data_IF_904927079016
#
_entry.id   IF_904927079016
#
_cell.length_a   1.000
_cell.length_b   1.000
_cell.length_c   1.000
_cell.angle_alpha   90.00
_cell.angle_beta   90.00
_cell.angle_gamma   90.00
#
_symmetry.space_group_name_H-M   'P 1'
#
loop_
_entity.id
_entity.type
_entity.pdbx_description
1 polymer ?
#
# COMPACT_ATOMS: atom_id res chain seq x y z
N UNK A 1 21.85 -7.33 0.87
CA UNK A 1 20.23 -5.96 1.75
C UNK A 1 19.99 -5.74 0.15
N UNK A 2 20.39 -5.11 -0.76
CA UNK A 2 19.88 -5.33 -2.24
C UNK A 2 18.89 -6.25 -2.51
N UNK A 3 19.23 -7.14 -2.63
CA UNK A 3 18.59 -8.47 -2.79
C UNK A 3 17.20 -8.66 -2.00
N UNK A 4 17.26 -8.37 -0.83
CA UNK A 4 16.08 -8.56 0.08
C UNK A 4 15.23 -7.23 -0.28
N UNK A 5 15.61 -6.29 -0.51
CA UNK A 5 14.23 -4.77 -0.43
C UNK A 5 14.91 -4.26 -1.98
N UNK A 6 14.92 -5.10 -3.01
CA UNK A 6 14.56 -4.61 -4.44
C UNK A 6 14.17 -5.74 -5.23
N UNK A 7 15.20 -6.83 -5.48
CA UNK A 7 15.19 -8.07 -6.45
C UNK A 7 13.98 -8.75 -5.88
N UNK A 8 13.61 -8.82 -4.61
CA UNK A 8 12.89 -10.04 -4.31
C UNK A 8 11.55 -9.83 -4.42
N UNK A 9 10.78 -8.60 -3.76
CA UNK A 9 9.95 -8.26 -3.51
C UNK A 9 9.41 -7.68 -5.24
N UNK A 10 10.64 -6.82 -5.95
CA UNK A 10 10.33 -7.06 -7.26
C UNK A 10 9.77 -8.10 -7.89
N UNK A 11 10.90 -9.27 -8.61
CA UNK A 11 10.11 -10.86 -8.52
C UNK A 11 8.98 -11.00 -8.28
N UNK A 12 8.81 -11.14 -6.81
CA UNK A 12 7.53 -11.73 -6.41
C UNK A 12 6.09 -11.44 -6.46
N UNK A 13 6.61 -10.15 -6.65
CA UNK A 13 5.17 -8.96 -6.89
C UNK A 13 4.67 -9.21 -8.15
N UNK A 14 5.40 -8.76 -9.20
CA UNK A 14 5.68 -9.34 -10.82
C UNK A 14 5.13 -10.47 -10.89
N UNK A 15 5.40 -11.67 -10.40
CA UNK A 15 4.90 -13.17 -10.93
C UNK A 15 3.78 -13.36 -10.25
N UNK A 16 3.79 -13.37 -8.90
CA UNK A 16 2.29 -13.58 -8.23
C UNK A 16 1.56 -12.51 -8.89
N UNK A 17 1.55 -11.26 -9.21
CA UNK A 17 0.67 -10.22 -9.85
C UNK A 17 0.05 -11.05 -11.29
N UNK A 18 1.09 -11.50 -12.14
CA UNK A 18 1.04 -12.26 -13.42
C UNK A 18 0.26 -13.60 -13.45
N UNK A 19 0.24 -14.46 -12.22
CA UNK A 19 -0.33 -15.46 -11.85
C UNK A 19 -1.61 -15.44 -11.58
N UNK A 20 -2.13 -14.71 -11.24
CA UNK A 20 -2.99 -14.36 -10.53
C UNK A 20 -4.39 -13.19 -11.44
N UNK A 21 -3.48 -12.44 -12.37
CA UNK A 21 -3.92 -12.15 -13.66
C UNK A 21 -4.43 -13.14 -14.43
N UNK A 22 -3.51 -13.87 -14.91
CA UNK A 22 -3.89 -14.50 -15.70
C UNK A 22 -4.71 -16.26 -15.22
N UNK A 23 -4.41 -16.47 -13.93
CA UNK A 23 -5.36 -17.81 -13.29
C UNK A 23 -7.07 -17.59 -13.48
N UNK A 24 -6.95 -16.19 -12.44
CA UNK A 24 -7.96 -15.94 -11.41
C UNK A 24 -8.68 -14.78 -12.06
N UNK A 25 -7.90 -13.96 -12.29
CA UNK A 25 -8.43 -12.87 -13.33
C UNK A 25 -7.91 -11.29 -12.99
N UNK A 26 -7.46 -10.18 -13.75
CA UNK A 26 -6.90 -9.39 -14.09
C UNK A 26 -7.20 -8.36 -12.56
N UNK A 27 -8.72 -8.58 -11.93
CA UNK A 27 -8.79 -7.98 -10.83
C UNK A 27 -7.74 -7.98 -9.34
N UNK A 28 -7.48 -9.81 -9.68
CA UNK A 28 -6.66 -10.08 -8.22
C UNK A 28 -5.51 -9.85 -8.62
N UNK A 29 -4.66 -9.24 -9.65
CA UNK A 29 -3.31 -8.92 -9.78
C UNK A 29 -2.53 -7.88 -8.69
N UNK A 30 -3.19 -6.38 -7.91
CA UNK A 30 -2.97 -5.97 -7.06
C UNK A 30 -2.65 -6.85 -5.49
N UNK A 31 -3.38 -7.93 -5.37
CA UNK A 31 -2.89 -9.11 -4.43
C UNK A 31 -1.18 -9.46 -4.08
N UNK A 32 -0.64 -9.95 -5.90
CA UNK A 32 1.14 -9.66 -5.76
C UNK A 32 1.68 -8.72 -5.25
N UNK A 33 1.31 -7.37 -5.15
CA UNK A 33 2.21 -6.54 -4.53
C UNK A 33 2.09 -6.78 -2.99
N UNK A 34 1.03 -7.38 -2.35
CA UNK A 34 1.03 -7.38 -0.83
C UNK A 34 1.64 -8.52 -0.45
N UNK A 35 1.83 -9.91 -1.54
CA UNK A 35 2.41 -10.85 -1.68
C UNK A 35 3.78 -10.57 -1.85
N UNK A 36 3.97 -9.63 -2.54
CA UNK A 36 5.66 -9.17 -2.78
C UNK A 36 6.14 -8.08 -1.62
N UNK A 37 5.73 -7.40 -0.76
CA UNK A 37 5.86 -6.77 0.33
C UNK A 37 6.15 -7.67 1.46
N UNK A 38 5.25 -8.87 1.71
CA UNK A 38 4.81 -9.57 2.65
C UNK A 38 6.39 -10.23 2.85
N UNK A 39 6.59 -11.23 1.87
CA UNK A 39 7.96 -11.53 1.36
C UNK A 39 9.04 -10.82 1.87
N UNK A 40 8.99 -9.75 1.76
CA UNK A 40 10.28 -8.38 1.95
C UNK A 40 9.67 -8.36 3.15
N UNK A 41 9.32 -8.14 3.81
CA UNK A 41 8.88 -8.04 5.41
C UNK A 41 9.73 -9.14 6.07
N UNK A 42 9.07 -10.02 5.87
CA UNK A 42 9.84 -11.61 6.32
C UNK A 42 11.21 -11.78 5.88
N UNK A 43 12.24 -11.28 5.17
CA UNK A 43 13.28 -11.75 4.60
C UNK A 43 14.10 -10.43 5.80
N UNK A 44 13.40 -9.03 6.05
CA UNK A 44 14.05 -8.27 6.15
C UNK A 44 13.85 -8.07 8.04
N UNK A 45 12.37 -8.82 8.42
CA UNK A 45 12.29 -8.46 9.59
C UNK A 45 12.20 -9.56 10.69
N UNK A 46 11.89 -10.78 9.78
CA UNK A 46 11.38 -11.98 10.18
C UNK A 46 9.83 -12.25 10.42
N UNK A 47 9.16 -13.06 10.74
CA UNK A 47 7.72 -13.13 11.06
C UNK A 47 7.22 -12.00 11.89
N UNK A 48 6.31 -11.42 11.60
CA UNK A 48 5.71 -10.57 12.27
C UNK A 48 5.19 -10.78 13.60
N UNK A 49 5.42 -10.26 15.08
CA UNK A 49 5.03 -11.11 15.79
C UNK A 49 3.44 -10.23 16.45
N UNK A 50 2.87 -11.55 16.99
CA UNK A 50 1.31 -11.05 17.59
C UNK A 50 1.64 -11.29 19.01
N UNK A 51 1.33 -10.28 19.33
CA UNK A 51 0.46 -8.79 19.14
C UNK A 51 1.55 -7.88 18.72
N UNK A 52 1.92 -7.39 17.64
CA UNK A 52 2.65 -6.36 17.51
C UNK A 52 2.84 -5.32 17.96
N UNK A 53 4.37 -5.29 18.71
CA UNK A 53 4.60 -3.94 19.58
C UNK A 53 5.12 -2.55 19.02
N UNK A 54 5.48 -2.83 17.86
CA UNK A 54 5.97 -1.76 17.25
C UNK A 54 5.10 -1.40 15.90
N UNK A 55 5.42 0.28 15.73
CA UNK A 55 5.28 0.18 14.51
C UNK A 55 5.21 -0.10 12.98
N UNK A 56 6.81 -0.67 13.03
CA UNK A 56 7.23 -1.51 11.65
C UNK A 56 6.79 -2.51 11.57
N UNK A 57 6.28 -3.68 12.92
CA UNK A 57 5.46 -5.04 13.00
C UNK A 57 3.57 -4.78 12.63
N UNK A 58 3.67 -3.95 12.74
CA UNK A 58 1.97 -3.36 12.44
C UNK A 58 2.09 -3.00 10.54
N UNK A 59 2.60 -2.89 10.14
CA UNK A 59 2.86 -2.94 8.37
C UNK A 59 1.80 -4.30 7.58
N UNK A 60 3.19 -5.24 7.85
CA UNK A 60 2.47 -6.28 7.17
C UNK A 60 0.81 -6.44 7.27
N UNK A 61 0.81 -6.14 8.43
CA UNK A 61 -0.90 -6.60 8.63
C UNK A 61 -1.94 -5.63 8.07
N UNK A 62 -1.35 -4.27 8.21
CA UNK A 62 -2.05 -2.88 7.60
C UNK A 62 -2.48 -3.17 6.23
N UNK A 63 -1.02 -3.48 5.68
CA UNK A 63 -1.04 -4.25 4.10
C UNK A 63 -1.75 -5.28 3.85
N UNK A 64 -2.01 -6.51 4.54
CA UNK A 64 -2.94 -7.38 4.71
C UNK A 64 -4.61 -6.64 4.47
N UNK A 65 -4.58 -5.86 5.41
CA UNK A 65 -5.91 -5.52 5.83
C UNK A 65 -6.35 -4.24 5.02
N UNK A 66 -6.14 -3.92 3.95
CA UNK A 66 -6.01 -3.04 3.26
C UNK A 66 -6.31 -3.49 2.08
N UNK A 67 -5.47 -4.57 1.44
CA UNK A 67 -5.37 -5.31 0.75
C UNK A 67 -7.17 -6.34 0.69
N UNK A 68 -7.06 -6.63 1.67
CA UNK A 68 -8.25 -7.08 2.07
C UNK A 68 -9.86 -6.23 1.41
N UNK A 69 -9.64 -5.09 2.24
CA UNK A 69 -10.87 -3.99 2.00
C UNK A 69 -10.70 -3.62 0.48
N UNK A 70 -9.50 -3.68 0.34
CA UNK A 70 -9.94 -3.33 -1.20
C UNK A 70 -10.72 -4.06 -2.43
N UNK A 71 -10.15 -5.24 -1.98
CA UNK A 71 -10.88 -6.45 -2.45
C UNK A 71 -12.06 -6.67 -2.23
N UNK A 72 -12.81 -6.63 -0.57
CA UNK A 72 -14.07 -6.20 -0.54
C UNK A 72 -14.64 -5.09 -1.29
N UNK A 73 -13.90 -3.99 -1.05
CA UNK A 73 -14.51 -2.56 -1.40
C UNK A 73 -14.95 -2.63 -3.33
N UNK A 74 -13.92 -3.63 -4.02
CA UNK A 74 -14.45 -3.96 -5.31
C UNK A 74 -15.31 -5.11 -5.56
N UNK A 75 -15.68 -6.06 -5.08
CA UNK A 75 -16.51 -6.71 -4.83
C UNK A 75 -17.84 -6.51 -5.10
N UNK A 76 -17.86 -5.25 -3.62
CA UNK A 76 -19.54 -5.06 -3.66
C UNK A 76 -19.68 -3.40 -4.13
N UNK A 77 -18.84 -2.90 -4.70
CA UNK A 77 -18.99 -1.82 -5.64
C UNK A 77 -20.10 -1.95 -6.94
N UNK A 78 -20.34 -3.14 -6.98
CA UNK A 78 -21.61 -3.54 -8.03
C UNK A 78 -23.02 -3.44 -7.28
N UNK A 79 -22.85 -3.33 -5.83
CA UNK A 79 -24.23 -3.33 -5.15
C UNK A 79 -24.14 -1.91 -4.22
N UNK A 80 -23.13 -1.52 -4.09
CA UNK A 80 -22.76 -0.53 -2.97
C UNK A 80 -21.65 1.16 -3.51
N UNK A 81 -22.72 1.26 -4.46
CA UNK A 81 -21.99 2.67 -5.18
C UNK A 81 -22.25 3.69 -4.66
N UNK A 82 -22.86 4.00 -3.51
CA UNK A 82 -23.31 5.31 -2.41
C UNK A 82 -22.19 4.91 -1.64
N UNK A 83 -21.79 3.83 -1.17
CA UNK A 83 -20.86 3.72 0.36
C UNK A 83 -19.49 3.60 0.08
N UNK A 84 -18.93 3.24 -1.26
CA UNK A 84 -17.91 3.32 -1.34
C UNK A 84 -16.79 4.26 -1.43
N UNK A 85 -17.67 6.14 -1.01
CA UNK A 85 -16.95 7.09 -0.90
C UNK A 85 -16.24 6.77 0.61
N UNK A 86 -17.45 6.58 1.47
CA UNK A 86 -17.51 6.51 2.64
C UNK A 86 -16.61 5.36 3.18
N UNK A 87 -16.49 4.22 2.83
CA UNK A 87 -15.40 3.01 3.16
C UNK A 87 -14.21 3.79 2.58
N UNK A 88 -13.62 4.33 1.47
CA UNK A 88 -12.44 4.56 1.23
C UNK A 88 -11.75 5.50 2.37
N UNK A 89 -12.56 6.67 3.04
CA UNK A 89 -12.11 7.44 3.81
C UNK A 89 -12.15 6.63 5.29
N UNK A 90 -12.55 5.80 5.26
CA UNK A 90 -12.74 5.47 7.18
C UNK A 90 -11.16 4.03 6.65
N UNK A 91 -11.03 3.81 5.79
CA UNK A 91 -9.49 2.80 5.96
C UNK A 91 -8.26 3.75 6.35
N UNK A 92 -8.01 4.98 5.72
CA UNK A 92 -7.22 5.54 6.25
C UNK A 92 -7.38 6.28 7.68
N UNK A 93 -8.59 6.81 8.13
CA UNK A 93 -8.65 6.82 9.41
C UNK A 93 -8.44 5.86 10.37
N UNK A 94 -8.75 4.65 10.06
CA UNK A 94 -8.46 3.61 10.84
C UNK A 94 -7.19 3.07 10.89
N UNK A 95 -6.53 3.06 10.18
CA UNK A 95 -5.24 3.09 10.28
C UNK A 95 -4.27 3.96 10.67
N UNK A 96 -4.66 4.94 10.92
CA UNK A 96 -4.05 6.44 11.44
C UNK A 96 -4.15 6.17 13.27
N UNK A 97 -5.17 5.50 13.25
CA UNK A 97 -5.92 5.17 14.75
C UNK A 97 -5.40 4.17 15.17
N UNK A 98 -5.22 3.21 14.28
CA UNK A 98 -4.49 2.30 15.05
C UNK A 98 -2.51 2.39 14.95
N UNK A 99 -2.18 2.38 13.98
CA UNK A 99 -1.32 3.30 14.35
C UNK A 99 -1.10 4.23 15.50
N UNK A 100 -1.41 5.46 15.96
CA UNK A 100 -1.10 6.01 16.78
C UNK A 100 -1.96 5.47 18.03
N UNK A 101 -2.35 5.07 18.21
CA UNK A 101 -3.30 4.35 19.27
C UNK A 101 -2.90 4.48 20.58
N UNK A 102 -1.61 4.28 20.82
CA UNK A 102 -0.39 4.72 22.02
C UNK A 102 -0.65 6.18 22.40
N UNK A 103 -0.28 6.61 21.06
CA UNK A 103 -0.21 8.49 21.53
C UNK A 103 -1.96 8.81 21.95
N UNK A 104 -2.77 8.71 21.44
CA UNK A 104 -3.85 8.95 21.26
C UNK A 104 -4.43 8.58 23.07
N UNK A 105 -4.16 7.38 23.39
CA UNK A 105 -4.57 6.91 24.80
C UNK A 105 -3.68 7.75 26.07
N UNK A 106 -2.61 8.76 25.60
CA UNK A 106 -1.58 8.99 26.60
C UNK A 106 -2.08 10.53 26.45
N UNK A 107 -3.01 11.27 25.20
CA UNK A 107 -3.14 12.52 24.96
C UNK A 107 -2.33 13.26 24.43
N UNK A 108 -1.16 12.78 23.71
CA UNK A 108 -0.86 13.29 22.75
C UNK A 108 -0.64 14.16 21.78
N UNK A 109 -0.20 15.38 22.19
CA UNK A 109 -1.09 16.48 20.74
C UNK A 109 -0.20 16.28 19.73
N UNK A 110 0.69 16.02 19.72
CA UNK A 110 1.83 15.66 18.31
C UNK A 110 1.27 14.28 17.19
N UNK A 111 1.01 13.62 18.45
CA UNK A 111 0.76 12.32 18.18
C UNK A 111 -0.62 12.42 17.14
N UNK A 112 -1.91 12.68 17.62
CA UNK A 112 -3.00 14.04 17.32
C UNK A 112 -2.74 14.39 16.15
N UNK A 113 -1.83 15.20 15.88
CA UNK A 113 -1.59 16.13 14.68
C UNK A 113 -1.27 15.19 13.78
N UNK A 114 -0.35 14.35 14.23
CA UNK A 114 -0.07 13.39 12.85
C UNK A 114 -0.63 12.38 11.94
N UNK A 115 -1.74 12.01 13.08
CA UNK A 115 -2.53 11.13 12.68
C UNK A 115 -3.74 12.49 11.75
N UNK A 116 -4.29 13.57 12.17
CA UNK A 116 -4.79 14.38 11.70
C UNK A 116 -4.07 14.34 10.23
N UNK A 117 -3.15 14.66 10.18
CA UNK A 117 -2.32 15.44 8.76
C UNK A 117 -2.03 13.70 7.58
N UNK A 118 -1.68 12.60 8.58
CA UNK A 118 -1.80 10.99 7.86
C UNK A 118 -3.21 11.09 7.03
N UNK A 119 -4.29 11.26 7.96
CA UNK A 119 -6.10 11.15 7.44
C UNK A 119 -5.78 12.36 6.59
N UNK A 120 -5.38 13.74 6.34
CA UNK A 120 -6.44 14.51 5.73
C UNK A 120 -5.08 14.10 3.77
N UNK A 121 -3.97 13.82 4.34
CA UNK A 121 -3.26 13.62 3.54
C UNK A 121 -3.45 12.62 2.60
N UNK A 122 -4.21 11.11 3.27
CA UNK A 122 -4.09 9.88 2.37
C UNK A 122 -6.26 10.10 1.69
N UNK A 123 -7.15 11.41 2.72
CA UNK A 123 -7.94 11.15 1.98
C UNK A 123 -7.77 12.33 0.45
N UNK A 124 -7.25 13.44 0.92
CA UNK A 124 -6.90 14.25 -0.42
C UNK A 124 -5.86 13.24 -1.72
N UNK A 125 -5.35 12.23 -1.31
CA UNK A 125 -4.42 11.28 -2.15
C UNK A 125 -6.07 10.23 -3.06
N UNK A 126 -6.86 9.73 -2.04
CA UNK A 126 -8.01 8.62 -2.22
C UNK A 126 -9.25 9.70 -3.37
N UNK A 127 -9.34 11.37 -2.82
CA UNK A 127 -9.98 12.10 -3.34
C UNK A 127 -9.84 12.37 -4.85
N UNK A 128 -8.20 12.94 -4.66
CA UNK A 128 -7.69 12.96 -6.54
C UNK A 128 -7.94 11.72 -7.34
N UNK A 129 -7.80 10.74 -6.85
CA UNK A 129 -7.72 9.84 -7.82
C UNK A 129 -9.41 9.06 -7.99
N UNK A 130 -10.51 9.68 -7.66
CA UNK A 130 -11.99 9.84 -7.83
C UNK A 130 -12.21 10.26 -9.21
N UNK A 131 -11.39 11.56 -9.67
CA UNK A 131 -11.51 12.12 -10.61
C UNK A 131 -12.04 11.25 -11.65
N UNK A 132 -12.49 10.94 -12.79
CA UNK A 132 -12.86 10.27 -14.27
C UNK A 132 -11.66 10.92 -14.95
N UNK A 133 -10.57 10.25 -15.55
CA UNK A 133 -9.13 10.63 -15.93
C UNK A 133 -10.37 10.64 -17.41
N UNK A 134 -9.69 11.71 -18.26
CA UNK A 134 -10.44 12.23 -19.32
C UNK A 134 -9.41 11.94 -20.36
N UNK A 135 -8.45 11.33 -19.88
CA UNK A 135 -7.11 10.56 -20.88
C UNK A 135 -7.16 9.06 -20.34
N UNK A 136 -7.13 7.71 -21.62
CA UNK A 136 -7.16 6.33 -21.30
C UNK A 136 -6.17 5.58 -20.13
N UNK A 137 -5.22 6.71 -19.25
CA UNK A 137 -4.40 6.22 -18.64
C UNK A 137 -4.46 5.56 -17.11
N UNK A 138 -5.16 4.91 -16.72
CA UNK A 138 -6.20 4.75 -15.62
C UNK A 138 -5.17 3.96 -14.86
N UNK A 139 -4.80 3.07 -15.38
CA UNK A 139 -4.49 1.86 -14.51
C UNK A 139 -2.64 2.04 -14.19
N UNK A 140 -1.75 3.32 -14.22
CA UNK A 140 -0.45 3.32 -14.14
C UNK A 140 -0.34 4.51 -12.85
N UNK A 141 -1.32 5.29 -13.00
CA UNK A 141 -0.89 6.81 -12.38
C UNK A 141 -1.22 6.51 -10.90
N UNK A 142 -2.03 5.58 -10.27
CA UNK A 142 -2.22 5.11 -8.43
C UNK A 142 -1.15 4.76 -8.11
N UNK A 143 -0.38 3.50 -8.93
CA UNK A 143 0.51 3.08 -7.84
C UNK A 143 1.82 3.73 -8.61
N UNK A 144 2.08 4.41 -9.56
CA UNK A 144 3.38 5.59 -9.77
C UNK A 144 3.36 6.50 -8.46
N UNK A 145 2.29 7.08 -8.61
CA UNK A 145 2.47 8.22 -7.31
C UNK A 145 2.89 7.19 -5.99
N UNK A 146 2.29 6.05 -5.80
CA UNK A 146 2.37 5.15 -4.60
C UNK A 146 3.77 4.96 -4.40
N UNK A 147 4.77 4.40 -5.52
CA UNK A 147 5.90 4.58 -6.05
C UNK A 147 6.59 5.75 -5.89
N UNK A 148 6.38 6.40 -6.20
CA UNK A 148 7.37 7.92 -6.07
C UNK A 148 7.52 8.22 -4.18
N UNK A 149 6.15 8.05 -3.66
CA UNK A 149 5.85 8.30 -2.29
C UNK A 149 6.71 7.17 -1.42
N UNK A 150 6.61 5.50 -1.73
CA UNK A 150 7.56 5.15 -0.95
C UNK A 150 8.83 5.19 -0.90
N UNK A 151 9.41 5.78 -2.42
CA UNK A 151 10.88 5.94 -2.79
C UNK A 151 11.19 7.37 -1.62
N UNK A 152 10.01 8.50 -1.80
CA UNK A 152 10.50 9.81 -1.39
C UNK A 152 10.94 8.97 0.60
N UNK A 153 9.58 8.49 1.08
CA UNK A 153 9.58 7.91 2.38
C UNK A 153 10.69 6.98 2.52
N UNK A 154 11.29 6.16 1.93
CA UNK A 154 12.81 5.86 2.18
C UNK A 154 13.81 6.67 2.27
N UNK A 155 13.69 7.66 1.24
CA UNK A 155 15.00 8.42 1.61
C UNK A 155 14.65 9.23 2.93
N UNK A 156 13.82 9.62 3.01
CA UNK A 156 13.49 10.31 4.73
C UNK A 156 14.17 9.50 5.38
N UNK A 157 13.78 8.25 5.38
CA UNK A 157 13.57 7.43 6.41
C UNK A 157 15.44 6.79 6.77
N UNK A 158 16.05 7.29 5.27
CA UNK A 158 17.45 7.38 5.95
C UNK A 158 17.97 8.24 6.71
N UNK A 159 17.53 9.87 5.84
CA UNK A 159 18.09 10.77 6.30
C UNK A 159 17.77 10.95 8.21
N UNK A 160 16.72 10.22 8.21
CA UNK A 160 16.57 10.13 9.51
C UNK A 160 17.15 8.81 10.42
N UNK A 161 17.67 8.10 10.38
CA UNK A 161 18.88 7.85 10.79
C UNK A 161 18.11 5.88 10.79
N UNK A 162 16.91 5.93 9.94
CA UNK A 162 15.60 4.73 10.54
C UNK A 162 16.07 3.30 8.97
N UNK A 163 17.03 2.67 9.16
CA UNK A 163 17.75 1.84 8.32
C UNK A 163 16.37 0.66 7.69
N UNK A 164 15.95 -0.13 9.13
CA UNK A 164 14.53 -0.86 9.05
C UNK A 164 13.39 0.12 8.20
N UNK A 165 13.19 0.82 8.61
CA UNK A 165 12.36 1.99 7.62
C UNK A 165 12.36 2.19 6.38
N UNK A 166 13.42 2.56 6.25
CA UNK A 166 13.89 2.66 5.02
C UNK A 166 13.80 1.50 3.86
N UNK A 167 14.70 0.28 4.30
CA UNK A 167 14.38 -1.05 3.88
C UNK A 167 12.84 -1.42 3.14
N UNK A 168 12.09 -1.53 4.37
CA UNK A 168 10.57 -1.46 4.10
C UNK A 168 10.00 -0.31 3.24
N UNK A 169 9.96 1.15 3.05
CA UNK A 169 9.47 1.81 2.29
C UNK A 169 10.45 1.42 0.72
N UNK A 170 11.88 1.12 0.69
CA UNK A 170 12.21 0.24 -0.86
C UNK A 170 11.40 -0.67 -1.20
N UNK A 171 11.45 -1.95 -0.10
CA UNK A 171 11.15 -2.92 -0.84
C UNK A 171 9.62 -3.16 -1.31
N UNK A 172 8.50 -1.60 -0.64
CA UNK A 172 7.55 -1.61 -1.04
C UNK A 172 7.49 -0.56 -2.52
N UNK A 173 8.06 0.18 -2.68
CA UNK A 173 8.24 0.28 -3.97
C UNK A 173 8.96 -0.34 -4.99
N UNK A 174 9.67 -1.35 -5.34
CA UNK A 174 10.04 -2.17 -5.73
C UNK A 174 9.32 -2.99 -5.83
N UNK A 175 8.05 -3.43 -5.15
CA UNK A 175 7.39 -4.35 -5.31
C UNK A 175 6.03 -3.48 -6.06
N UNK A 176 5.79 -2.03 -6.27
CA UNK A 176 4.84 -1.62 -6.46
C UNK A 176 5.73 -1.29 -8.47
N UNK A 177 6.98 -1.48 -8.47
CA UNK A 177 7.48 -1.35 -9.90
C UNK A 177 6.99 -2.69 -10.26
N UNK A 178 7.48 -3.93 -9.88
CA UNK A 178 7.06 -5.43 -10.79
C UNK A 178 5.19 -4.86 -11.09
N UNK A 179 4.29 -4.29 -10.09
CA UNK A 179 3.57 -4.43 -11.02
C UNK A 179 3.14 -3.54 -11.58
N UNK A 180 3.85 -2.42 -11.55
CA UNK A 180 3.67 -1.35 -12.86
C UNK A 180 4.19 -1.58 -14.36
N UNK A 181 5.38 -2.49 -13.96
CA UNK A 181 5.89 -3.40 -15.31
C UNK A 181 5.09 -4.18 -16.17
N UNK A 182 4.50 -4.63 -15.23
CA UNK A 182 3.24 -5.76 -15.68
C UNK A 182 2.41 -4.97 -16.49
N UNK A 183 2.37 -3.46 -16.41
CA UNK A 183 1.07 -2.87 -16.73
C UNK A 183 1.28 -1.87 -17.95
N UNK A 184 2.90 -1.98 -17.78
CA UNK A 184 3.24 -1.07 -19.08
C UNK A 184 3.88 -1.82 -20.00
N UNK A 185 3.62 -1.24 -21.32
CA UNK A 185 3.31 -0.29 -22.13
C UNK A 185 1.80 -1.00 -22.25
N UNK A 186 1.13 -1.90 -22.09
CA UNK A 186 0.02 -2.23 -22.52
C UNK A 186 -1.71 -1.64 -22.05
N UNK A 187 -1.09 -1.72 -20.87
CA UNK A 187 -2.48 -0.93 -19.45
C UNK A 187 -3.49 -2.08 -19.95
N UNK A 188 -3.21 -3.48 -19.88
CA UNK A 188 -3.54 -4.56 -19.78
C UNK A 188 -4.89 -4.84 -18.64
N UNK A 189 -3.93 -4.08 -17.44
CA UNK A 189 -4.80 -4.23 -16.18
C UNK A 189 -5.03 -3.18 -15.24
N UNK A 190 -6.79 -2.72 -15.30
CA UNK A 190 -6.94 -1.48 -15.19
C UNK A 190 -7.32 -1.73 -13.56
N UNK A 191 -5.95 -0.98 -12.66
CA UNK A 191 -6.43 -0.88 -11.17
C UNK A 191 -7.40 0.34 -11.60
N UNK A 192 -8.74 -0.45 -10.77
CA UNK A 192 -9.57 0.17 -10.85
C UNK A 192 -9.54 1.06 -9.42
N UNK A 193 -10.26 2.45 -9.96
CA UNK A 193 -10.25 3.12 -9.11
C UNK A 193 -11.51 3.62 -8.78
#
# INVERSE_FOLDING_TARGET
PVIQTAVVPFAVSLAAAALLAFSIGRRYAPLGLALGFFIAYWLIMGLPPLPPRGSAQKLPYLTLLATLFGLVVEIAATRLTLLRPTLALALPLAIGVWLGWRGLTRGDVDNIATIAALFVVGSAILLAYRQPPETGRRGLEAPAVALVLALTMGALALLGHSASTAQLAFALAAALGGVLILNWPTQRFPFAG
#
